data_IF_516730772598
#
_entry.id   IF_516730772598
#
_cell.length_a   1.000
_cell.length_b   1.000
_cell.length_c   1.000
_cell.angle_alpha   90.00
_cell.angle_beta   90.00
_cell.angle_gamma   90.00
#
_symmetry.space_group_name_H-M   'P 1'
#
loop_
_entity.id
_entity.type
_entity.pdbx_description
1 polymer ?
#
# COMPACT_ATOMS: atom_id res chain seq x y z
N UNK A 1 -26.65 -16.58 5.25
CA UNK A 1 -25.82 -16.95 4.28
C UNK A 1 -24.63 -15.48 4.58
N UNK A 2 -23.29 -15.92 4.00
CA UNK A 2 -22.29 -14.92 4.77
C UNK A 2 -22.63 -14.00 3.99
N UNK A 3 -22.17 -13.09 4.70
CA UNK A 3 -22.19 -11.33 4.26
C UNK A 3 -20.46 -11.19 4.12
N UNK A 4 -19.98 -10.14 3.61
CA UNK A 4 -18.91 -9.77 3.39
C UNK A 4 -18.98 -8.08 3.55
N UNK A 5 -18.28 -8.00 4.91
CA UNK A 5 -18.11 -6.21 4.31
C UNK A 5 -16.54 -5.54 4.59
N UNK A 6 -16.81 -4.57 3.54
CA UNK A 6 -15.32 -4.10 3.62
C UNK A 6 -15.10 -3.66 4.77
N UNK A 7 -14.35 -3.69 5.69
CA UNK A 7 -14.08 -3.37 7.35
C UNK A 7 -13.03 -1.87 7.02
N UNK A 8 -11.76 -2.61 5.92
CA UNK A 8 -10.71 -1.23 5.79
C UNK A 8 -10.29 -1.16 4.64
N UNK A 9 -9.47 0.03 4.03
CA UNK A 9 -8.96 0.07 2.70
C UNK A 9 -7.62 0.81 3.26
N UNK A 10 -6.57 -0.02 2.92
CA UNK A 10 -5.30 0.22 3.18
C UNK A 10 -4.38 0.16 1.91
N UNK A 11 -2.85 1.67 1.89
CA UNK A 11 -2.51 1.60 0.50
C UNK A 11 -0.75 1.46 1.17
N UNK A 12 -0.41 0.59 0.91
CA UNK A 12 1.52 0.38 1.38
C UNK A 12 2.07 0.50 -0.27
N UNK A 13 2.89 1.22 0.34
CA UNK A 13 3.79 1.87 -0.77
C UNK A 13 5.31 1.24 0.15
N UNK A 14 5.75 0.01 -0.75
CA UNK A 14 7.38 -0.32 -0.77
C UNK A 14 8.34 0.66 -1.62
N UNK A 15 9.35 0.39 -0.33
CA UNK A 15 10.69 1.41 -1.03
C UNK A 15 12.08 0.56 -1.10
N UNK A 16 12.85 1.00 -1.83
CA UNK A 16 14.19 0.00 -1.47
C UNK A 16 14.86 1.29 -1.10
N UNK A 17 15.44 0.85 0.31
CA UNK A 17 16.35 1.80 0.86
C UNK A 17 17.78 1.60 0.63
N UNK A 18 18.12 0.35 0.32
CA UNK A 18 19.71 0.44 0.08
C UNK A 18 19.61 -1.14 0.06
N UNK A 19 21.50 -1.24 0.54
CA UNK A 19 21.72 -3.50 0.19
C UNK A 19 21.64 -3.22 1.99
N UNK A 20 21.79 -4.29 2.78
CA UNK A 20 22.16 -4.72 4.01
C UNK A 20 23.75 -5.20 4.16
N UNK A 21 24.40 -5.63 5.02
CA UNK A 21 25.78 -6.15 5.09
C UNK A 21 25.86 -7.83 4.68
N UNK A 22 25.23 -8.17 4.04
CA UNK A 22 24.94 -9.61 3.87
C UNK A 22 24.55 -9.53 1.94
N UNK A 23 24.06 -8.41 1.44
CA UNK A 23 23.59 -7.86 0.17
C UNK A 23 22.46 -8.20 -0.22
N UNK A 24 21.48 -8.63 0.96
CA UNK A 24 20.21 -8.18 0.76
C UNK A 24 19.43 -6.88 0.62
N UNK A 25 18.53 -6.57 -0.42
CA UNK A 25 17.85 -5.49 -0.63
C UNK A 25 17.30 -5.36 0.66
N UNK A 26 17.23 -3.85 1.44
CA UNK A 26 15.89 -3.30 2.51
C UNK A 26 15.36 -2.48 2.12
N UNK A 27 13.85 -3.02 1.68
CA UNK A 27 12.75 -2.62 2.07
C UNK A 27 11.91 -1.70 3.05
N UNK A 28 11.29 -1.03 2.93
CA UNK A 28 10.93 -0.18 3.95
C UNK A 28 9.71 0.46 2.98
N UNK A 29 8.44 -0.02 3.99
CA UNK A 29 6.91 0.26 3.03
C UNK A 29 6.28 1.30 4.34
N UNK A 30 5.72 2.15 3.52
CA UNK A 30 4.58 3.06 3.99
C UNK A 30 3.51 2.52 3.83
N UNK A 31 2.75 2.83 5.06
CA UNK A 31 0.90 2.49 4.87
C UNK A 31 0.12 3.63 5.22
N UNK A 32 -0.24 4.29 4.34
CA UNK A 32 -1.69 4.70 4.41
C UNK A 32 -3.15 4.15 4.83
N UNK A 33 -3.59 4.49 5.93
CA UNK A 33 -5.03 3.96 6.07
C UNK A 33 -6.25 4.83 5.95
N UNK A 34 -7.29 4.46 5.95
CA UNK A 34 -8.26 4.78 5.74
C UNK A 34 -8.70 5.27 3.97
N UNK A 35 -8.66 4.72 3.72
CA UNK A 35 -8.90 5.04 2.07
C UNK A 35 -10.09 5.05 1.96
N UNK A 36 -10.37 5.28 0.69
CA UNK A 36 -11.77 5.73 0.23
C UNK A 36 -12.43 4.72 -0.34
N UNK A 37 -13.24 3.89 -0.25
CA UNK A 37 -13.36 2.31 -0.20
C UNK A 37 -13.40 2.62 -1.94
N UNK A 38 -13.95 3.74 -2.25
CA UNK A 38 -14.63 3.81 -3.95
C UNK A 38 -13.47 4.16 -4.79
N UNK A 39 -12.41 4.29 -3.86
CA UNK A 39 -11.03 4.73 -4.74
C UNK A 39 -10.43 3.16 -5.73
N UNK A 40 -10.34 4.08 -7.51
CA UNK A 40 -10.10 3.29 -7.96
C UNK A 40 -8.49 2.97 -7.98
N UNK A 41 -7.80 1.75 -8.83
CA UNK A 41 -6.74 1.31 -8.56
C UNK A 41 -5.61 2.15 -8.88
N UNK A 42 -6.09 2.96 -10.40
CA UNK A 42 -5.86 4.15 -10.91
C UNK A 42 -5.63 5.41 -9.88
N UNK A 43 -6.57 5.55 -9.43
CA UNK A 43 -6.41 6.60 -8.65
C UNK A 43 -5.50 6.52 -7.57
N UNK A 44 -5.46 5.69 -6.66
CA UNK A 44 -4.51 4.78 -5.93
C UNK A 44 -2.94 4.96 -6.26
N UNK A 45 -2.96 4.18 -7.43
CA UNK A 45 -1.35 4.50 -8.28
C UNK A 45 -1.17 5.88 -8.98
N UNK A 46 -1.88 6.60 -8.74
CA UNK A 46 -1.64 8.29 -9.00
C UNK A 46 -0.98 8.77 -7.78
N UNK A 47 -1.97 8.47 -7.07
CA UNK A 47 -1.93 9.26 -5.65
C UNK A 47 -0.27 8.59 -4.98
N UNK A 48 0.18 7.17 -5.14
CA UNK A 48 1.08 6.72 -4.98
C UNK A 48 2.82 6.99 -5.57
N UNK A 49 2.46 7.27 -6.56
CA UNK A 49 3.27 7.97 -7.39
C UNK A 49 3.78 9.64 -7.05
N UNK A 50 2.68 10.35 -6.89
CA UNK A 50 2.65 11.70 -6.21
C UNK A 50 3.22 11.79 -4.79
N UNK A 51 2.91 10.73 -4.11
CA UNK A 51 3.61 10.33 -2.54
C UNK A 51 4.67 10.07 -3.11
N UNK A 52 5.43 9.39 -3.73
CA UNK A 52 6.83 8.66 -3.86
C UNK A 52 7.34 9.47 -4.28
N UNK A 53 7.46 10.63 -5.13
CA UNK A 53 8.04 11.79 -5.83
C UNK A 53 8.42 12.78 -4.65
N UNK A 54 8.04 12.76 -3.36
CA UNK A 54 8.59 13.07 -2.17
C UNK A 54 9.10 12.35 -1.33
N UNK A 55 9.10 11.37 -1.56
CA UNK A 55 10.22 10.29 -0.89
C UNK A 55 11.36 10.46 -1.52
N UNK A 56 12.67 10.36 -0.56
CA UNK A 56 13.68 10.23 -1.14
C UNK A 56 15.01 8.53 -1.97
N UNK A 57 13.84 7.75 -1.26
CA UNK A 57 13.74 6.30 -1.90
C UNK A 57 12.95 5.92 -2.92
N UNK A 58 13.10 5.03 -3.70
CA UNK A 58 12.63 4.70 -5.40
C UNK A 58 11.80 3.79 -4.67
N UNK A 59 10.37 3.99 -5.25
CA UNK A 59 9.03 3.08 -5.18
C UNK A 59 9.53 1.79 -5.82
N UNK A 60 9.40 1.02 -5.14
CA UNK A 60 9.36 -0.76 -5.46
C UNK A 60 7.92 -1.55 -6.03
N UNK A 61 6.97 -0.73 -5.27
CA UNK A 61 5.61 -1.43 -5.34
C UNK A 61 4.52 -1.06 -4.57
N UNK A 62 3.51 -0.77 -5.55
CA UNK A 62 2.16 -0.15 -4.50
C UNK A 62 1.02 -1.32 -4.18
N UNK A 63 0.60 -1.63 -3.10
CA UNK A 63 0.04 -2.48 -2.73
C UNK A 63 -1.07 -1.87 -2.02
N UNK A 64 -2.74 -2.47 -2.64
CA UNK A 64 -3.94 -1.90 -1.89
C UNK A 64 -4.20 -3.40 -1.18
N UNK A 65 -4.67 -3.14 0.59
CA UNK A 65 -4.74 -4.10 1.17
C UNK A 65 -6.11 -3.80 2.13
N UNK A 66 -7.56 -4.44 1.38
CA UNK A 66 -8.61 -4.84 1.48
C UNK A 66 -8.69 -5.54 2.85
N UNK A 67 -9.48 -4.98 3.56
CA UNK A 67 -9.77 -6.23 5.15
C UNK A 67 -11.40 -5.99 5.13
N UNK A 68 -11.84 -7.52 5.02
CA UNK A 68 -13.27 -7.26 4.75
C UNK A 68 -13.62 -8.38 5.82
N UNK A 69 -14.79 -8.29 6.51
CA UNK A 69 -15.56 -8.70 7.60
C UNK A 69 -16.56 -9.93 7.19
N UNK A 70 -16.64 -11.25 7.45
CA UNK A 70 -17.46 -12.26 7.24
C UNK A 70 -18.28 -12.24 8.38
N UNK A 71 -19.91 -12.53 8.03
CA UNK A 71 -20.82 -12.23 8.87
C UNK A 71 -21.90 -13.72 8.56
N UNK A 72 -21.67 -14.20 9.21
CA UNK A 72 -22.56 -15.51 9.13
C UNK A 72 -24.23 -15.57 9.30
#
# INVERSE_FOLDING_TARGET
MAQAILAQSTLRLVFETGVDVKGEPIFKSKTFTNLKKEATPDQMHQAAIALAALCVDPLTSVERNDRSEILG
#
